data_IF_467079474056
#
_entry.id   IF_467079474056
#
_cell.length_a   1.000
_cell.length_b   1.000
_cell.length_c   1.000
_cell.angle_alpha   90.00
_cell.angle_beta   90.00
_cell.angle_gamma   90.00
#
_symmetry.space_group_name_H-M   'P 1'
#
loop_
_entity.id
_entity.type
_entity.pdbx_description
1 polymer ?
#
# COMPACT_ATOMS: atom_id res chain seq x y z
N UNK A 1 11.68 1.23 1.80
CA UNK A 1 10.73 1.69 3.39
C UNK A 1 10.37 3.03 3.31
N UNK A 2 9.01 4.01 4.08
CA UNK A 2 8.75 4.82 3.81
C UNK A 2 9.11 6.19 4.19
N UNK A 3 10.55 6.22 4.85
CA UNK A 3 11.66 7.02 4.61
C UNK A 3 12.53 7.07 4.01
N UNK A 4 12.64 5.74 3.20
CA UNK A 4 13.32 6.40 1.65
C UNK A 4 12.42 6.85 0.76
N UNK A 5 11.16 6.71 0.73
CA UNK A 5 9.97 7.01 -0.18
C UNK A 5 9.70 9.16 -0.27
N UNK A 6 10.04 9.07 1.38
CA UNK A 6 9.76 10.30 1.58
C UNK A 6 11.43 11.09 1.32
N UNK A 7 12.68 10.30 1.27
CA UNK A 7 13.53 11.08 0.90
C UNK A 7 13.64 10.99 -0.45
N UNK A 8 13.39 10.21 -1.39
CA UNK A 8 12.95 10.13 -2.66
C UNK A 8 12.18 11.37 -3.14
N UNK A 9 10.70 11.65 -2.97
CA UNK A 9 10.16 12.65 -2.68
C UNK A 9 10.57 14.06 -3.18
N UNK A 10 11.23 14.31 -1.99
CA UNK A 10 12.17 15.22 -1.37
C UNK A 10 12.89 16.06 -2.69
N UNK A 11 13.59 14.28 -2.66
CA UNK A 11 14.59 14.57 -4.02
C UNK A 11 14.20 15.09 -5.18
N UNK A 12 13.17 14.34 -5.85
CA UNK A 12 12.76 14.99 -6.79
C UNK A 12 11.83 16.45 -7.07
N UNK A 13 11.55 16.69 -5.73
CA UNK A 13 10.95 18.06 -5.67
C UNK A 13 12.32 19.21 -6.13
N UNK A 14 13.74 18.83 -5.73
CA UNK A 14 14.74 19.36 -5.69
C UNK A 14 15.72 19.44 -6.46
N UNK A 15 15.69 18.09 -7.50
CA UNK A 15 16.31 17.32 -8.47
C UNK A 15 15.98 18.38 -9.91
N UNK A 16 17.32 18.79 -10.33
CA UNK A 16 16.96 19.35 -11.83
C UNK A 16 16.57 18.08 -13.00
N UNK A 17 15.45 18.89 -13.79
CA UNK A 17 15.11 18.07 -14.77
C UNK A 17 15.76 17.00 -15.40
N UNK A 18 17.58 17.34 -15.38
CA UNK A 18 18.13 16.27 -16.04
C UNK A 18 18.72 15.15 -15.39
N UNK A 19 18.88 15.43 -13.94
CA UNK A 19 18.78 14.25 -12.63
C UNK A 19 18.21 13.21 -13.03
N UNK A 20 16.61 12.88 -13.96
CA UNK A 20 15.54 12.04 -14.12
C UNK A 20 15.45 12.03 -15.43
N UNK A 21 15.64 10.62 -15.36
CA UNK A 21 15.73 10.13 -16.43
C UNK A 21 14.14 8.91 -16.76
N UNK A 22 13.47 9.42 -17.57
CA UNK A 22 12.10 8.87 -17.83
C UNK A 22 12.52 7.96 -19.15
N UNK A 23 12.50 6.17 -19.31
CA UNK A 23 12.46 5.40 -20.00
C UNK A 23 11.51 4.56 -20.76
N UNK A 24 11.11 3.93 -22.02
CA UNK A 24 10.49 2.86 -22.21
C UNK A 24 11.49 1.31 -22.21
N UNK A 25 10.63 0.20 -21.77
CA UNK A 25 11.69 -0.76 -21.78
C UNK A 25 10.08 -2.29 -22.01
N UNK A 26 10.07 -2.51 -22.96
CA UNK A 26 8.21 -3.38 -23.58
C UNK A 26 7.38 -2.54 -23.46
N UNK A 27 6.90 -2.75 -22.60
CA UNK A 27 5.25 -2.09 -22.23
C UNK A 27 5.23 -1.10 -20.55
N UNK A 28 6.13 -1.14 -20.22
CA UNK A 28 6.48 -0.36 -18.95
C UNK A 28 7.53 0.87 -19.32
N UNK A 29 6.66 1.98 -18.76
CA UNK A 29 7.41 3.52 -18.47
C UNK A 29 7.98 2.65 -17.33
N UNK A 30 9.55 3.95 -16.64
CA UNK A 30 9.95 3.37 -15.81
C UNK A 30 10.84 4.85 -15.75
N UNK A 31 11.34 5.08 -14.85
CA UNK A 31 12.12 6.01 -13.87
C UNK A 31 12.77 5.73 -13.14
N UNK A 32 14.47 6.58 -13.10
CA UNK A 32 15.49 6.57 -12.53
C UNK A 32 15.32 8.08 -11.61
N UNK A 33 15.60 7.90 -10.08
CA UNK A 33 15.89 8.85 -9.60
C UNK A 33 17.46 8.18 -9.18
N UNK A 34 18.52 8.82 -8.74
CA UNK A 34 19.99 8.53 -8.61
C UNK A 34 20.40 6.69 -8.16
N UNK A 35 20.21 6.31 -9.12
CA UNK A 35 20.19 4.70 -9.12
C UNK A 35 19.24 4.12 -8.07
N UNK A 36 18.02 4.29 -8.18
CA UNK A 36 16.69 3.26 -7.76
C UNK A 36 15.83 3.87 -9.21
N UNK A 37 15.56 2.56 -9.07
CA UNK A 37 14.50 1.90 -10.66
C UNK A 37 13.44 2.00 -10.01
N UNK A 38 12.37 3.07 -11.02
CA UNK A 38 10.59 2.53 -10.75
C UNK A 38 9.81 2.54 -11.76
N UNK A 39 8.90 1.77 -12.09
CA UNK A 39 8.63 1.27 -13.37
C UNK A 39 7.03 1.11 -12.50
N UNK A 40 6.31 1.31 -13.63
CA UNK A 40 4.50 1.03 -13.92
C UNK A 40 4.24 0.21 -15.31
N UNK A 41 3.56 -0.60 -14.77
CA UNK A 41 3.08 -1.22 -16.09
C UNK A 41 1.62 -0.65 -16.84
N UNK A 42 1.86 0.66 -17.29
CA UNK A 42 0.92 1.38 -17.73
C UNK A 42 1.88 1.23 -19.12
N UNK A 43 1.16 0.39 -19.83
CA UNK A 43 1.89 -0.32 -21.65
C UNK A 43 1.20 1.23 -22.35
N UNK A 44 2.38 1.42 -23.30
CA UNK A 44 2.22 2.68 -24.51
C UNK A 44 3.31 3.44 -24.59
N UNK A 45 3.49 4.31 -25.52
CA UNK A 45 4.32 5.08 -26.12
C UNK A 45 4.71 6.00 -24.92
N UNK A 46 5.98 6.88 -24.67
CA UNK A 46 5.88 8.06 -24.03
C UNK A 46 5.63 8.76 -24.54
N UNK A 47 4.66 10.21 -24.02
CA UNK A 47 4.02 11.25 -24.94
C UNK A 47 5.05 12.41 -25.35
N UNK A 48 5.18 12.79 -26.06
CA UNK A 48 5.95 13.90 -26.70
C UNK A 48 5.71 15.16 -25.61
N UNK A 49 6.31 15.43 -24.89
CA UNK A 49 6.46 16.37 -23.75
C UNK A 49 6.22 16.12 -22.73
N UNK A 50 6.22 14.91 -21.95
CA UNK A 50 5.82 14.70 -20.89
C UNK A 50 6.93 15.41 -19.89
N UNK A 51 6.66 15.95 -18.70
CA UNK A 51 7.68 16.71 -17.84
C UNK A 51 8.44 15.43 -17.24
N UNK A 52 8.87 14.85 -17.01
CA UNK A 52 10.03 13.95 -16.12
C UNK A 52 9.80 13.91 -14.83
N UNK A 53 9.84 15.11 -14.25
CA UNK A 53 10.20 15.80 -12.42
C UNK A 53 8.19 15.28 -12.62
N UNK A 54 7.52 16.22 -13.23
CA UNK A 54 5.61 15.90 -12.73
C UNK A 54 5.38 14.61 -12.70
N UNK A 55 6.22 13.77 -13.53
CA UNK A 55 5.87 12.32 -13.64
C UNK A 55 6.19 11.88 -12.29
N UNK A 56 7.38 11.94 -12.38
CA UNK A 56 7.83 11.21 -11.48
C UNK A 56 7.58 11.20 -9.77
N UNK A 57 7.18 13.31 -9.37
CA UNK A 57 6.69 13.49 -8.23
C UNK A 57 4.75 12.73 -8.45
N UNK A 58 4.28 13.11 -9.69
CA UNK A 58 2.71 12.33 -9.10
C UNK A 58 3.19 10.89 -8.61
N UNK A 59 4.12 9.92 -9.18
CA UNK A 59 4.14 8.61 -9.60
C UNK A 59 4.42 8.33 -7.67
N UNK A 60 5.18 9.30 -7.01
CA UNK A 60 5.81 9.05 -5.86
C UNK A 60 4.73 9.06 -4.83
N UNK A 61 4.25 10.41 -4.72
CA UNK A 61 2.69 10.29 -4.05
C UNK A 61 1.74 9.72 -3.94
N UNK A 62 1.45 9.32 -5.48
CA UNK A 62 0.51 8.01 -5.73
C UNK A 62 0.70 6.84 -5.22
N UNK A 63 2.40 6.62 -4.65
CA UNK A 63 2.86 5.36 -4.74
C UNK A 63 2.66 5.19 -2.58
N UNK A 64 3.13 6.42 -2.58
CA UNK A 64 2.95 6.82 -1.23
C UNK A 64 1.77 6.22 -0.83
N UNK A 65 0.78 7.33 -1.32
CA UNK A 65 -0.33 7.00 -0.74
C UNK A 65 -1.43 5.63 -0.71
N UNK A 66 -1.00 5.13 -1.90
CA UNK A 66 -1.41 3.25 -1.76
C UNK A 66 -0.98 3.04 -1.39
N UNK A 67 0.25 2.64 -1.26
CA UNK A 67 0.99 0.85 -0.63
C UNK A 67 1.26 1.63 0.19
N UNK A 68 2.62 2.60 0.76
CA UNK A 68 3.30 2.89 1.89
C UNK A 68 2.63 3.11 3.27
N UNK A 69 1.42 3.83 2.57
CA UNK A 69 0.58 4.25 4.19
C UNK A 69 -0.05 3.35 4.74
N UNK A 70 -0.85 2.49 3.78
CA UNK A 70 -1.15 1.18 4.00
C UNK A 70 -0.68 0.67 4.82
N UNK A 71 0.33 0.24 4.21
CA UNK A 71 1.24 -0.94 4.74
C UNK A 71 1.88 -0.67 6.33
N UNK A 72 1.94 0.86 6.51
CA UNK A 72 2.67 1.47 7.51
C UNK A 72 1.45 1.07 8.57
N UNK A 73 0.39 1.24 8.20
CA UNK A 73 -0.89 1.18 9.23
C UNK A 73 -0.59 -0.49 9.02
N UNK A 74 -0.62 -1.18 8.53
CA UNK A 74 -0.34 -3.10 8.52
C UNK A 74 0.37 -3.32 9.67
N UNK A 75 1.94 -3.05 9.74
CA UNK A 75 2.96 -3.07 10.74
C UNK A 75 2.65 -2.92 12.03
N UNK A 76 2.06 -1.47 12.00
CA UNK A 76 1.87 -1.14 13.04
C UNK A 76 1.11 -1.35 13.64
N UNK A 77 0.04 -2.01 13.34
CA UNK A 77 -1.38 -2.52 13.79
C UNK A 77 -0.90 -4.05 14.47
N UNK A 78 -0.12 -4.71 13.30
CA UNK A 78 0.65 -5.89 14.19
C UNK A 78 1.44 -5.85 15.09
N UNK A 79 2.46 -4.82 15.00
CA UNK A 79 3.28 -4.04 16.21
C UNK A 79 2.63 -4.00 17.57
N UNK A 80 1.54 -2.97 17.36
CA UNK A 80 0.57 -3.02 18.82
C UNK A 80 0.17 -4.46 19.24
N UNK A 81 -0.13 -5.12 18.61
CA UNK A 81 -0.67 -6.38 19.03
C UNK A 81 -0.04 -7.37 19.56
N UNK A 82 1.57 -7.50 19.17
CA UNK A 82 2.39 -8.12 19.92
C UNK A 82 2.98 -7.61 20.77
N UNK A 83 3.08 -5.93 21.07
CA UNK A 83 2.98 -5.41 22.14
C UNK A 83 2.53 -5.90 23.55
N UNK A 84 0.90 -5.80 23.10
CA UNK A 84 0.11 -5.64 23.85
C UNK A 84 0.40 -7.82 24.84
N UNK A 85 0.42 -8.48 24.01
CA UNK A 85 0.52 -9.69 23.81
C UNK A 85 2.13 -9.86 25.28
N UNK A 86 3.34 -8.98 24.76
CA UNK A 86 4.84 -9.37 25.30
C UNK A 86 3.87 -8.26 26.80
N UNK A 87 3.24 -7.73 26.72
CA UNK A 87 2.90 -7.07 28.07
C UNK A 87 1.94 -7.72 29.12
N UNK A 88 1.91 -9.17 28.86
CA UNK A 88 1.18 -9.48 29.47
C UNK A 88 -0.45 -9.57 29.43
N UNK A 89 -0.97 -9.37 28.63
CA UNK A 89 -2.12 -9.65 28.61
C UNK A 89 -2.57 -10.77 27.73
N UNK A 90 -4.10 -10.73 28.52
CA UNK A 90 -4.39 -11.88 27.85
C UNK A 90 -4.26 -12.06 26.20
N UNK A 91 -3.77 -12.99 25.52
CA UNK A 91 -3.91 -12.97 24.18
C UNK A 91 -5.12 -12.84 23.14
N UNK A 92 -6.75 -13.29 24.08
CA UNK A 92 -7.64 -13.05 23.75
C UNK A 92 -8.59 -11.53 24.25
N UNK A 93 -8.21 -10.59 23.46
CA UNK A 93 -8.53 -9.13 23.96
C UNK A 93 -9.16 -8.77 22.85
N UNK A 94 -10.37 -7.89 23.08
CA UNK A 94 -11.31 -7.13 22.14
C UNK A 94 -10.23 -6.21 21.42
N UNK A 95 -9.33 -5.49 22.37
CA UNK A 95 -8.46 -4.83 21.55
C UNK A 95 -7.61 -5.12 20.12
N UNK A 96 -7.12 -6.46 20.26
CA UNK A 96 -6.29 -6.86 19.47
C UNK A 96 -7.56 -7.77 18.42
N UNK A 97 -8.90 -7.81 18.63
CA UNK A 97 -9.12 -7.83 17.18
C UNK A 97 -9.30 -6.75 16.49
N UNK A 98 -9.63 -5.63 16.97
CA UNK A 98 -9.26 -4.14 15.95
C UNK A 98 -8.68 -3.93 15.67
N UNK A 99 -7.01 -4.76 16.08
CA UNK A 99 -5.55 -4.41 15.25
C UNK A 99 -5.83 -5.08 14.27
N UNK A 100 -6.14 -6.20 14.00
CA UNK A 100 -5.80 -7.46 13.21
C UNK A 100 -7.03 -7.06 12.08
N UNK A 101 -8.35 -6.73 12.38
CA UNK A 101 -9.52 -5.70 11.62
C UNK A 101 -8.95 -5.20 10.91
N UNK A 102 -8.32 -3.87 11.58
CA UNK A 102 -7.33 -2.64 10.42
C UNK A 102 -6.23 -3.24 9.92
N UNK A 103 -5.92 -4.26 10.27
CA UNK A 103 -4.76 -4.77 9.16
C UNK A 103 -4.81 -5.39 8.16
N UNK A 104 -6.05 -6.73 8.55
CA UNK A 104 -6.67 -7.27 7.20
C UNK A 104 -7.51 -5.69 6.53
N UNK A 105 -7.91 -4.60 6.96
CA UNK A 105 -8.32 -4.06 5.81
C UNK A 105 -7.46 -2.91 5.42
N UNK A 106 -6.42 -2.88 5.70
CA UNK A 106 -5.59 -2.71 4.80
C UNK A 106 -4.80 -3.18 3.75
N UNK A 107 -4.64 -4.32 3.87
CA UNK A 107 -4.27 -5.21 3.35
C UNK A 107 -5.54 -5.66 1.70
N UNK A 108 -6.28 -5.49 2.23
CA UNK A 108 -7.65 -5.40 1.12
C UNK A 108 -7.75 -4.14 0.62
N UNK A 109 -7.87 -3.12 0.90
CA UNK A 109 -6.94 -1.71 0.45
C UNK A 109 -6.20 -1.80 -0.79
N UNK A 110 -5.06 -2.27 -0.21
CA UNK A 110 -3.55 -2.17 -1.09
C UNK A 110 -4.13 -3.20 -2.09
N UNK A 111 -4.85 -4.64 -1.96
CA UNK A 111 -4.75 -5.43 -3.05
C UNK A 111 -5.85 -4.45 -4.30
N UNK A 112 -7.23 -3.65 -3.74
CA UNK A 112 -8.32 -3.40 -4.79
C UNK A 112 -7.98 -2.13 -4.93
N UNK A 113 -7.81 -1.00 -4.22
CA UNK A 113 -7.24 0.38 -4.50
C UNK A 113 -6.46 0.87 -5.24
N UNK A 114 -5.08 0.39 -4.85
CA UNK A 114 -3.98 0.51 -5.40
C UNK A 114 -3.82 0.85 -6.37
N UNK A 115 -3.97 -0.78 -7.23
CA UNK A 115 -4.03 -0.99 -8.79
C UNK A 115 -4.69 0.00 -9.48
N UNK A 116 -6.63 0.43 -9.05
CA UNK A 116 -7.42 1.14 -9.78
C UNK A 116 -6.52 2.66 -9.86
N UNK A 117 -6.17 3.34 -8.07
CA UNK A 117 -5.51 4.42 -8.43
C UNK A 117 -4.06 4.38 -8.89
N UNK A 118 -3.68 3.89 -8.95
CA UNK A 118 -2.04 3.99 -9.57
C UNK A 118 -2.54 3.88 -11.02
N UNK A 119 -3.13 3.31 -11.71
CA UNK A 119 -3.34 3.41 -13.10
C UNK A 119 -4.39 4.55 -13.64
N UNK A 120 -5.63 4.51 -13.24
CA UNK A 120 -6.23 6.02 -13.21
C UNK A 120 -5.52 7.01 -13.37
N UNK A 121 -4.70 7.36 -12.25
CA UNK A 121 -3.84 8.72 -12.02
C UNK A 121 -2.69 8.68 -13.13
N UNK A 122 -2.20 7.72 -13.55
CA UNK A 122 -1.24 8.01 -14.41
C UNK A 122 -1.67 7.63 -15.56
N UNK A 123 -2.54 7.03 -15.69
CA UNK A 123 -3.35 7.32 -17.05
C UNK A 123 -3.61 8.51 -17.18
N UNK A 124 -4.28 9.29 -16.48
CA UNK A 124 -4.73 10.78 -16.80
C UNK A 124 -3.55 11.66 -16.82
N UNK A 125 -2.21 11.23 -16.07
CA UNK A 125 -1.11 12.15 -16.58
C UNK A 125 -0.36 11.99 -17.36
N UNK A 126 -0.33 10.23 -18.24
CA UNK A 126 0.42 10.29 -19.18
C UNK A 126 -0.32 10.73 -20.48
N UNK A 127 -1.79 10.20 -20.54
CA UNK A 127 -2.60 10.57 -21.70
C UNK A 127 -3.63 10.74 -21.57
N UNK A 128 -4.06 11.53 -20.82
CA UNK A 128 -5.04 12.41 -21.02
C UNK A 128 -6.32 11.70 -20.60
N UNK A 129 -6.33 10.25 -20.44
CA UNK A 129 -7.98 9.74 -20.26
C UNK A 129 -7.31 8.47 -19.04
N UNK A 130 -8.37 8.19 -18.37
CA UNK A 130 -8.49 6.92 -17.57
C UNK A 130 -8.18 5.44 -18.51
N UNK A 131 -7.32 4.70 -18.00
CA UNK A 131 -7.09 3.57 -18.33
C UNK A 131 -6.44 3.24 -17.13
N UNK A 132 -7.78 1.24 -17.13
CA UNK A 132 -7.40 0.48 -16.14
C UNK A 132 -7.85 -0.55 -17.04
N UNK A 133 -6.75 -1.93 -16.70
CA UNK A 133 -6.22 -2.58 -16.43
C UNK A 133 -5.76 -3.70 -15.70
N UNK A 134 -7.04 -4.69 -15.50
CA UNK A 134 -6.35 -5.91 -14.44
C UNK A 134 -5.65 -5.49 -13.16
N UNK A 135 -6.48 -4.14 -12.45
CA UNK A 135 -5.64 -3.30 -11.38
C UNK A 135 -6.16 -4.15 -9.82
N UNK A 136 -6.54 -5.43 -9.91
CA UNK A 136 -6.37 -6.00 -8.53
C UNK A 136 -5.69 -7.20 -8.02
N UNK A 137 -5.10 -6.99 -7.06
CA UNK A 137 -3.96 -8.10 -6.68
C UNK A 137 -5.13 -9.48 -6.11
N UNK A 138 -5.32 -10.12 -7.05
CA UNK A 138 -5.65 -11.97 -6.19
C UNK A 138 -5.19 -11.96 -5.02
N UNK A 139 -4.22 -12.46 -5.11
CA UNK A 139 -3.33 -12.90 -3.82
C UNK A 139 -3.16 -11.98 -2.30
N UNK A 140 -3.06 -11.01 -3.25
CA UNK A 140 -3.24 -9.60 -1.69
C UNK A 140 -4.48 -9.96 -1.08
N UNK A 141 -5.83 -10.16 -2.26
CA UNK A 141 -6.96 -9.78 -1.72
C UNK A 141 -7.56 -11.07 -0.60
N UNK A 142 -7.28 -12.52 -1.09
CA UNK A 142 -7.21 -13.70 -0.66
C UNK A 142 -6.40 -13.39 1.00
N UNK A 143 -4.89 -12.87 0.85
CA UNK A 143 -4.48 -12.08 2.48
C UNK A 143 -5.20 -11.52 3.02
N UNK A 144 -5.46 -10.81 2.62
CA UNK A 144 -6.46 -9.72 3.31
C UNK A 144 -7.97 -10.52 3.49
N UNK A 145 -8.64 -11.24 3.30
CA UNK A 145 -9.88 -11.48 3.63
C UNK A 145 -9.63 -12.45 4.62
N UNK A 146 -8.31 -13.69 4.84
CA UNK A 146 -8.06 -14.42 5.40
C UNK A 146 -7.98 -13.52 6.80
N UNK A 147 -7.17 -12.80 7.01
CA UNK A 147 -6.78 -12.19 8.07
C UNK A 147 -7.86 -11.43 8.73
N UNK A 148 -9.02 -11.18 7.86
CA UNK A 148 -10.50 -10.67 8.36
C UNK A 148 -11.41 -11.87 8.78
N UNK A 149 -11.38 -12.75 8.34
CA UNK A 149 -11.76 -14.39 8.97
C UNK A 149 -10.94 -14.91 9.92
N UNK A 150 -9.94 -14.78 10.49
CA UNK A 150 -9.40 -14.57 11.34
C UNK A 150 -9.46 -13.98 12.38
N UNK A 151 -9.64 -12.48 12.05
CA UNK A 151 -10.40 -11.30 13.71
C UNK A 151 -11.69 -11.97 13.74
N UNK A 152 -12.68 -12.06 12.64
CA UNK A 152 -13.98 -12.75 13.57
C UNK A 152 -14.08 -14.05 14.30
N UNK A 153 -13.23 -14.89 14.11
CA UNK A 153 -13.09 -16.37 15.09
C UNK A 153 -12.43 -15.91 16.11
N UNK A 154 -11.24 -15.09 16.30
CA UNK A 154 -11.08 -14.54 17.06
C UNK A 154 -11.55 -13.63 18.23
N UNK A 155 -12.59 -13.25 17.72
CA UNK A 155 -13.59 -12.06 18.33
C UNK A 155 -14.63 -12.97 19.10
N UNK A 156 -15.07 -14.49 18.21
CA UNK A 156 -15.83 -14.86 18.85
C UNK A 156 -15.46 -16.00 20.28
N UNK A 157 -14.14 -15.75 19.92
CA UNK A 157 -12.96 -16.57 21.04
C UNK A 157 -13.03 -15.99 22.62
N UNK A 158 -12.86 -14.85 21.96
CA UNK A 158 -13.19 -13.26 23.27
C UNK A 158 -14.45 -13.56 24.08
N UNK A 159 -15.37 -13.31 23.31
CA UNK A 159 -16.65 -13.61 23.44
C UNK A 159 -16.83 -14.78 24.59
N UNK A 160 -16.71 -15.84 24.22
CA UNK A 160 -16.49 -17.57 25.02
C UNK A 160 -15.37 -16.87 26.07
N UNK A 161 -14.30 -16.49 26.19
CA UNK A 161 -13.91 -16.52 27.72
C UNK A 161 -14.43 -15.73 28.52
N UNK A 162 -14.87 -14.53 27.99
CA UNK A 162 -15.96 -14.14 28.88
C UNK A 162 -16.71 -14.23 29.20
N UNK A 163 -17.70 -15.35 28.72
CA UNK A 163 -18.58 -16.17 29.01
C UNK A 163 -18.60 -17.15 30.47
N UNK A 164 -17.29 -17.55 30.04
CA UNK A 164 -16.65 -18.68 30.54
C UNK A 164 -16.15 -18.06 32.49
N UNK A 165 -15.72 -16.61 32.41
CA UNK A 165 -15.03 -15.91 33.46
C UNK A 165 -16.65 -15.43 34.18
N UNK A 166 -17.41 -15.75 33.42
CA UNK A 166 -18.72 -14.78 34.10
C UNK A 166 -18.99 -16.32 35.02
N UNK A 167 -19.24 -17.35 34.79
CA UNK A 167 -20.08 -18.59 35.05
C UNK A 167 -19.29 -19.07 36.56
N UNK A 168 -17.87 -18.79 36.80
CA UNK A 168 -17.13 -19.07 37.68
C UNK A 168 -17.14 -18.12 38.98
#
# INVERSE_FOLDING_TARGET
SAVLSVVDFIRVVFLTPQDLWVGEIGNYLYFSVTNGYSYTPIGGHIPDGLNPKTFAAVWIAVQFLTSMLPYLIFFESIRRMLCKIAEGHSPLNIAAVRDIKTAGAAMVYVAVCRGIIEQAVMGLVIYGRVIISNPISIPGLFGGLLILLFAGIYRRGCALQQDADETI
#
